data_IF_034802424007
#
_entry.id   IF_034802424007
#
_cell.length_a   1.000
_cell.length_b   1.000
_cell.length_c   1.000
_cell.angle_alpha   90.00
_cell.angle_beta   90.00
_cell.angle_gamma   90.00
#
_symmetry.space_group_name_H-M   'P 1'
#
loop_
_entity.id
_entity.type
_entity.pdbx_description
1 polymer ?
2 polymer ?
3 polymer ?
4 water ?
#
# COMPACT_ATOMS: atom_id res chain seq x y z
N UNK A 1 1.19 -0.07 21.30
CA UNK A 1 2.20 -0.04 20.25
C UNK A 1 2.42 1.33 19.64
N UNK A 2 3.30 1.40 18.65
CA UNK A 2 3.64 2.67 18.01
C UNK A 2 2.71 2.91 16.82
N UNK A 3 2.55 4.17 16.42
CA UNK A 3 1.58 4.45 15.36
C UNK A 3 2.10 5.51 14.45
N UNK A 4 1.48 5.64 13.28
CA UNK A 4 1.94 6.64 12.34
C UNK A 4 0.77 7.13 11.54
N UNK A 5 0.88 8.37 11.07
CA UNK A 5 -0.05 8.91 10.09
C UNK A 5 0.72 9.26 8.84
N UNK A 6 0.12 8.97 7.66
CA UNK A 6 0.76 9.21 6.37
C UNK A 6 -0.23 9.72 5.35
N UNK A 7 0.12 10.76 4.62
CA UNK A 7 -0.63 11.12 3.43
C UNK A 7 0.19 10.80 2.20
N UNK A 8 -0.50 10.30 1.17
CA UNK A 8 0.07 9.91 -0.11
C UNK A 8 -0.63 10.67 -1.23
N UNK A 9 0.14 11.51 -1.94
CA UNK A 9 -0.37 12.25 -3.09
C UNK A 9 0.24 11.67 -4.34
N UNK A 10 -0.59 11.50 -5.38
CA UNK A 10 -0.13 11.10 -6.70
C UNK A 10 -0.71 12.12 -7.68
N UNK A 11 0.17 12.74 -8.47
CA UNK A 11 -0.24 13.67 -9.51
C UNK A 11 0.25 13.11 -10.84
N UNK A 12 -0.67 12.86 -11.76
CA UNK A 12 -0.33 12.19 -13.01
C UNK A 12 -0.75 13.02 -14.23
N UNK A 13 0.20 13.44 -15.07
CA UNK A 13 -0.16 14.15 -16.32
C UNK A 13 -0.62 13.20 -17.42
N UNK A 14 -1.40 13.71 -18.37
CA UNK A 14 -1.99 12.88 -19.41
C UNK A 14 -2.30 13.77 -20.60
N UNK A 15 -1.24 14.19 -21.31
CA UNK A 15 -1.38 15.15 -22.43
C UNK A 15 -2.41 14.65 -23.44
N UNK A 16 -3.31 15.54 -23.85
CA UNK A 16 -4.36 15.19 -24.79
C UNK A 16 -5.63 14.71 -24.09
N UNK A 17 -5.53 14.47 -22.79
CA UNK A 17 -6.65 13.91 -22.03
C UNK A 17 -6.96 14.74 -20.78
N UNK A 18 -6.79 16.05 -20.88
CA UNK A 18 -7.19 16.94 -19.81
C UNK A 18 -6.06 17.30 -18.87
N UNK A 19 -6.41 17.94 -17.77
CA UNK A 19 -5.43 18.35 -16.77
C UNK A 19 -5.01 17.15 -15.93
N UNK A 20 -3.84 17.23 -15.27
CA UNK A 20 -3.36 16.07 -14.50
C UNK A 20 -4.32 15.61 -13.42
N UNK A 21 -4.49 14.30 -13.26
CA UNK A 21 -5.30 13.76 -12.17
C UNK A 21 -4.52 13.92 -10.88
N UNK A 22 -5.18 14.36 -9.81
CA UNK A 22 -4.54 14.40 -8.50
C UNK A 22 -5.33 13.56 -7.52
N UNK A 23 -4.67 12.59 -6.89
CA UNK A 23 -5.34 11.80 -5.87
C UNK A 23 -4.57 11.81 -4.57
N UNK A 24 -5.28 12.02 -3.45
CA UNK A 24 -4.67 12.05 -2.14
C UNK A 24 -5.38 11.06 -1.25
N UNK A 25 -4.62 10.27 -0.50
CA UNK A 25 -5.22 9.37 0.49
C UNK A 25 -4.47 9.48 1.82
N UNK A 26 -5.17 9.32 2.93
CA UNK A 26 -4.54 9.44 4.24
C UNK A 26 -4.73 8.15 5.00
N UNK A 27 -3.69 7.76 5.75
CA UNK A 27 -3.69 6.51 6.48
C UNK A 27 -3.27 6.75 7.91
N UNK A 28 -3.87 6.01 8.85
CA UNK A 28 -3.24 5.82 10.15
C UNK A 28 -2.80 4.37 10.13
N UNK A 29 -1.50 4.14 10.29
CA UNK A 29 -0.95 2.80 10.13
C UNK A 29 -1.39 2.18 8.79
N UNK A 30 -2.14 1.08 8.85
CA UNK A 30 -2.60 0.38 7.63
C UNK A 30 -4.10 0.55 7.37
N UNK A 31 -4.67 1.58 7.98
CA UNK A 31 -6.08 1.88 7.83
C UNK A 31 -6.23 3.19 7.07
N UNK A 32 -6.77 3.11 5.86
CA UNK A 32 -7.05 4.34 5.11
C UNK A 32 -8.25 5.04 5.76
N UNK A 33 -8.22 6.38 5.80
CA UNK A 33 -9.33 7.11 6.42
C UNK A 33 -9.90 8.28 5.60
N UNK A 34 -9.12 8.84 4.68
CA UNK A 34 -9.65 9.82 3.72
C UNK A 34 -9.20 9.57 2.30
N UNK A 35 -9.98 10.08 1.35
CA UNK A 35 -9.60 10.11 -0.06
C UNK A 35 -10.00 11.45 -0.68
N UNK A 36 -9.21 11.88 -1.67
CA UNK A 36 -9.59 12.98 -2.54
C UNK A 36 -9.18 12.61 -3.97
N UNK A 37 -10.09 12.77 -4.94
CA UNK A 37 -9.77 12.44 -6.32
C UNK A 37 -10.27 13.56 -7.23
N UNK A 38 -9.37 14.24 -7.91
CA UNK A 38 -9.77 15.36 -8.76
C UNK A 38 -10.61 14.89 -9.95
N UNK A 39 -10.59 13.59 -10.22
CA UNK A 39 -11.43 13.00 -11.30
C UNK A 39 -12.83 12.60 -10.82
N UNK A 40 -13.13 12.77 -9.54
CA UNK A 40 -14.50 12.50 -9.06
C UNK A 40 -15.50 13.50 -9.65
N UNK A 41 -16.75 13.06 -9.80
CA UNK A 41 -17.80 13.94 -10.30
C UNK A 41 -17.88 15.23 -9.49
N UNK A 42 -17.74 15.10 -8.17
CA UNK A 42 -17.66 16.24 -7.27
C UNK A 42 -16.53 16.07 -6.28
N UNK A 43 -15.32 16.50 -6.68
CA UNK A 43 -14.10 16.30 -5.88
C UNK A 43 -14.27 16.89 -4.48
N UNK A 44 -14.09 16.02 -3.49
CA UNK A 44 -14.22 16.42 -2.10
C UNK A 44 -13.35 15.46 -1.32
N UNK A 45 -12.75 15.93 -0.23
CA UNK A 45 -12.15 15.00 0.72
C UNK A 45 -13.30 14.18 1.33
N UNK A 46 -13.22 12.86 1.25
CA UNK A 46 -14.30 11.99 1.73
C UNK A 46 -13.79 11.01 2.77
N UNK A 47 -14.67 10.63 3.73
CA UNK A 47 -14.33 9.60 4.74
C UNK A 47 -14.17 8.24 4.11
N UNK A 48 -13.21 7.45 4.62
CA UNK A 48 -13.04 6.07 4.17
C UNK A 48 -12.88 5.14 5.38
N UNK A 49 -13.13 5.70 6.57
CA UNK A 49 -13.13 4.92 7.82
C UNK A 49 -14.26 5.48 8.69
N UNK A 50 -14.93 4.60 9.45
CA UNK A 50 -16.09 5.09 10.22
C UNK A 50 -15.75 6.12 11.33
N UNK A 51 -14.59 5.99 11.97
CA UNK A 51 -14.22 6.90 13.05
C UNK A 51 -13.89 8.33 12.60
N UNK A 52 -13.70 8.53 11.30
CA UNK A 52 -13.42 9.89 10.82
C UNK A 52 -14.74 10.63 10.53
N UNK A 53 -15.84 9.89 10.44
CA UNK A 53 -17.10 10.48 9.97
C UNK A 53 -17.67 11.54 10.91
N UNK A 54 -17.30 11.45 12.18
CA UNK A 54 -17.81 12.36 13.19
C UNK A 54 -17.23 13.77 13.09
N UNK A 55 -16.13 13.92 12.34
CA UNK A 55 -15.54 15.24 12.15
C UNK A 55 -16.56 16.13 11.46
N UNK A 56 -16.57 17.42 11.81
CA UNK A 56 -17.61 18.32 11.35
C UNK A 56 -17.37 18.94 10.00
N UNK A 57 -18.33 19.75 9.54
CA UNK A 57 -18.29 20.40 8.22
C UNK A 57 -17.04 21.27 8.04
N UNK A 58 -16.56 21.89 9.12
CA UNK A 58 -15.36 22.71 8.98
C UNK A 58 -14.14 21.84 8.63
N UNK A 59 -14.10 20.63 9.19
CA UNK A 59 -13.04 19.69 8.87
C UNK A 59 -13.08 19.35 7.38
N UNK A 60 -14.22 18.85 6.91
CA UNK A 60 -14.32 18.40 5.52
C UNK A 60 -14.13 19.53 4.51
N UNK A 61 -14.67 20.70 4.83
CA UNK A 61 -14.53 21.84 3.92
C UNK A 61 -13.07 22.26 3.89
N UNK A 62 -12.46 22.36 5.05
CA UNK A 62 -11.05 22.71 5.14
C UNK A 62 -10.17 21.76 4.35
N UNK A 63 -10.35 20.47 4.56
CA UNK A 63 -9.54 19.46 3.87
C UNK A 63 -9.78 19.49 2.38
N UNK A 64 -11.02 19.70 1.97
CA UNK A 64 -11.34 19.83 0.55
C UNK A 64 -10.63 21.02 -0.10
N UNK A 65 -10.68 22.18 0.56
CA UNK A 65 -9.98 23.36 0.04
C UNK A 65 -8.48 23.11 -0.07
N UNK A 66 -7.93 22.51 0.98
CA UNK A 66 -6.50 22.22 1.01
C UNK A 66 -6.11 21.25 -0.11
N UNK A 67 -6.93 20.27 -0.42
CA UNK A 67 -6.67 19.28 -1.39
C UNK A 67 -6.77 19.88 -2.83
N UNK A 68 -7.77 20.72 -3.04
CA UNK A 68 -7.84 21.36 -4.35
C UNK A 68 -6.63 22.27 -4.58
N UNK A 69 -6.25 22.99 -3.52
CA UNK A 69 -5.07 23.85 -3.59
C UNK A 69 -3.85 23.02 -3.95
N UNK A 70 -3.72 21.88 -3.26
CA UNK A 70 -2.62 20.97 -3.57
C UNK A 70 -2.68 20.44 -5.00
N UNK A 71 -3.87 20.07 -5.47
CA UNK A 71 -4.02 19.59 -6.84
C UNK A 71 -3.45 20.64 -7.81
N UNK A 72 -3.84 21.89 -7.63
CA UNK A 72 -3.32 22.94 -8.53
C UNK A 72 -1.80 23.08 -8.45
N UNK A 73 -1.31 23.13 -7.21
CA UNK A 73 0.14 23.20 -6.99
C UNK A 73 0.90 22.11 -7.72
N UNK A 74 0.41 20.87 -7.63
CA UNK A 74 1.05 19.74 -8.27
C UNK A 74 0.92 19.70 -9.79
N UNK A 75 -0.17 20.24 -10.34
CA UNK A 75 -0.19 20.51 -11.80
C UNK A 75 0.97 21.45 -12.22
N UNK A 76 1.10 22.55 -11.45
CA UNK A 76 2.25 23.43 -11.65
C UNK A 76 3.58 22.68 -11.55
N UNK A 77 3.72 21.85 -10.53
CA UNK A 77 4.96 21.11 -10.30
C UNK A 77 5.27 20.16 -11.45
N UNK A 78 4.24 19.56 -12.05
CA UNK A 78 4.47 18.71 -13.22
C UNK A 78 5.01 19.54 -14.41
N UNK A 79 4.41 20.72 -14.66
CA UNK A 79 5.01 21.60 -15.70
C UNK A 79 6.50 21.95 -15.44
N UNK A 80 6.72 22.41 -14.21
CA UNK A 80 8.06 22.75 -13.75
C UNK A 80 9.03 21.59 -13.98
N UNK A 81 8.63 20.38 -13.60
CA UNK A 81 9.51 19.21 -13.71
C UNK A 81 9.84 18.94 -15.16
N UNK A 82 8.86 19.16 -16.04
CA UNK A 82 9.16 19.08 -17.47
C UNK A 82 10.33 19.99 -17.76
N UNK A 83 10.29 21.22 -17.25
CA UNK A 83 11.45 22.09 -17.56
C UNK A 83 12.75 21.63 -16.91
N UNK A 84 12.67 21.06 -15.70
CA UNK A 84 13.85 20.60 -14.97
C UNK A 84 14.54 19.40 -15.61
N UNK A 85 13.79 18.62 -16.37
CA UNK A 85 14.37 17.43 -17.00
C UNK A 85 14.48 17.49 -18.52
N UNK A 86 14.25 18.67 -19.10
CA UNK A 86 14.30 18.84 -20.55
C UNK A 86 13.36 17.88 -21.27
N UNK A 87 12.14 17.77 -20.78
CA UNK A 87 11.18 16.81 -21.34
C UNK A 87 10.09 17.51 -22.16
N UNK A 88 9.54 16.80 -23.16
CA UNK A 88 8.50 17.39 -24.00
C UNK A 88 7.15 17.35 -23.32
N UNK A 89 6.19 18.06 -23.90
CA UNK A 89 4.85 18.14 -23.32
C UNK A 89 3.95 17.02 -23.86
N UNK A 90 4.54 16.03 -24.52
CA UNK A 90 3.77 14.94 -25.11
C UNK A 90 3.66 13.72 -24.20
N UNK A 91 4.60 13.60 -23.27
CA UNK A 91 4.62 12.43 -22.39
C UNK A 91 3.86 12.59 -21.08
N UNK A 92 3.45 11.45 -20.51
CA UNK A 92 2.79 11.40 -19.21
C UNK A 92 3.83 11.22 -18.12
N UNK A 93 3.67 11.93 -17.01
CA UNK A 93 4.64 11.85 -15.92
C UNK A 93 3.91 11.88 -14.58
N UNK A 94 4.60 11.44 -13.53
CA UNK A 94 3.97 11.29 -12.22
C UNK A 94 4.84 11.90 -11.13
N UNK A 95 4.24 12.73 -10.29
CA UNK A 95 4.89 13.18 -9.07
C UNK A 95 4.20 12.45 -7.94
N UNK A 96 4.99 11.98 -6.97
CA UNK A 96 4.41 11.38 -5.77
C UNK A 96 4.95 12.04 -4.52
N UNK A 97 4.15 12.06 -3.46
CA UNK A 97 4.63 12.57 -2.20
C UNK A 97 4.07 11.74 -1.07
N UNK A 98 4.91 11.42 -0.09
CA UNK A 98 4.41 10.81 1.14
C UNK A 98 4.98 11.54 2.35
N UNK A 99 4.12 11.87 3.29
CA UNK A 99 4.57 12.61 4.47
C UNK A 99 3.74 12.28 5.68
N UNK A 100 4.28 12.55 6.86
CA UNK A 100 3.51 12.27 8.04
C UNK A 100 4.40 12.06 9.25
N UNK A 101 3.82 11.54 10.32
CA UNK A 101 4.55 11.47 11.58
C UNK A 101 4.45 10.10 12.22
N UNK A 102 5.51 9.72 12.93
CA UNK A 102 5.60 8.47 13.67
C UNK A 102 5.68 8.79 15.14
N UNK A 103 4.82 8.12 15.90
CA UNK A 103 4.75 8.15 17.35
C UNK A 103 5.23 6.85 17.99
N UNK A 104 5.99 6.99 19.08
CA UNK A 104 6.39 5.86 19.89
C UNK A 104 5.23 5.38 20.74
N UNK A 105 5.44 4.27 21.48
CA UNK A 105 4.35 3.64 22.24
C UNK A 105 3.83 4.51 23.39
N UNK A 106 4.55 5.59 23.68
CA UNK A 106 4.18 6.52 24.73
C UNK A 106 3.38 7.72 24.19
N UNK A 107 3.18 7.75 22.88
CA UNK A 107 2.46 8.83 22.24
C UNK A 107 3.32 10.02 21.85
N UNK A 108 4.64 9.89 22.02
CA UNK A 108 5.53 11.02 21.69
C UNK A 108 6.02 10.94 20.23
N UNK A 109 6.28 12.11 19.63
CA UNK A 109 6.82 12.15 18.27
C UNK A 109 8.14 11.39 18.19
N UNK A 110 8.14 10.32 17.41
CA UNK A 110 9.34 9.52 17.22
C UNK A 110 10.13 10.18 16.11
N UNK A 111 9.48 10.37 14.95
CA UNK A 111 10.12 11.13 13.87
C UNK A 111 9.11 11.55 12.78
N UNK A 112 9.49 12.51 11.95
CA UNK A 112 8.64 12.98 10.87
C UNK A 112 9.21 12.66 9.49
N UNK A 113 8.35 12.69 8.47
CA UNK A 113 8.76 12.35 7.10
C UNK A 113 8.09 13.30 6.13
N UNK A 114 8.81 13.68 5.08
CA UNK A 114 8.20 14.35 3.92
C UNK A 114 9.09 14.16 2.70
N UNK A 115 8.69 13.24 1.84
CA UNK A 115 9.53 12.78 0.75
C UNK A 115 8.73 12.82 -0.55
N UNK A 116 9.40 13.19 -1.65
CA UNK A 116 8.76 13.27 -2.96
C UNK A 116 9.59 12.54 -4.01
N UNK A 117 8.88 12.09 -5.06
CA UNK A 117 9.44 11.37 -6.19
C UNK A 117 8.95 11.91 -7.53
N UNK A 118 9.78 11.72 -8.56
CA UNK A 118 9.38 12.06 -9.92
C UNK A 118 9.58 10.84 -10.80
N UNK A 119 8.50 10.44 -11.48
CA UNK A 119 8.48 9.23 -12.29
C UNK A 119 9.02 8.01 -11.55
N UNK A 120 8.65 7.88 -10.28
CA UNK A 120 8.93 6.66 -9.54
C UNK A 120 10.32 6.62 -8.92
N UNK A 121 11.08 7.70 -9.12
CA UNK A 121 12.43 7.80 -8.54
C UNK A 121 12.52 8.92 -7.53
N UNK A 122 13.28 8.68 -6.45
CA UNK A 122 13.53 9.68 -5.42
C UNK A 122 13.81 11.05 -6.04
N UNK A 123 13.12 12.08 -5.56
CA UNK A 123 13.38 13.44 -6.03
C UNK A 123 13.96 14.25 -4.86
N UNK A 124 13.18 14.44 -3.80
CA UNK A 124 13.75 15.19 -2.67
C UNK A 124 13.15 14.69 -1.36
N UNK A 125 13.86 14.82 -0.25
CA UNK A 125 13.35 14.33 1.02
C UNK A 125 13.75 15.25 2.15
N UNK A 126 12.84 15.51 3.07
CA UNK A 126 13.18 16.27 4.27
C UNK A 126 13.98 15.33 5.15
N UNK A 127 15.13 15.80 5.64
CA UNK A 127 15.96 14.97 6.48
C UNK A 127 15.32 14.79 7.86
N UNK A 128 15.83 13.84 8.65
CA UNK A 128 15.20 13.49 9.91
C UNK A 128 15.22 14.68 10.87
N UNK A 129 16.16 15.61 10.66
CA UNK A 129 16.28 16.80 11.51
C UNK A 129 15.16 17.82 11.31
N UNK A 130 14.36 17.59 10.27
CA UNK A 130 13.23 18.45 9.91
C UNK A 130 13.66 19.88 9.62
N UNK A 131 14.91 20.04 9.17
CA UNK A 131 15.46 21.37 8.93
C UNK A 131 16.32 21.42 7.67
N UNK A 132 16.77 20.25 7.19
CA UNK A 132 17.54 20.23 5.95
C UNK A 132 16.97 19.22 4.94
N UNK A 133 17.48 19.28 3.71
CA UNK A 133 16.94 18.48 2.61
C UNK A 133 18.00 17.57 1.97
N UNK A 134 17.55 16.45 1.43
CA UNK A 134 18.39 15.61 0.58
C UNK A 134 17.78 15.58 -0.82
N UNK A 135 18.54 16.10 -1.77
CA UNK A 135 18.17 16.14 -3.19
C UNK A 135 18.80 14.97 -3.94
N UNK A 136 18.03 14.30 -4.79
CA UNK A 136 18.53 13.11 -5.46
C UNK A 136 19.32 13.42 -6.73
N UNK A 137 19.15 14.62 -7.28
CA UNK A 137 19.80 14.97 -8.54
C UNK A 137 19.86 16.48 -8.69
N UNK A 138 20.45 16.96 -9.78
CA UNK A 138 20.67 18.40 -9.94
C UNK A 138 19.37 19.17 -10.16
N UNK A 139 18.33 18.47 -10.60
CA UNK A 139 17.04 19.12 -10.78
C UNK A 139 16.46 19.37 -9.39
N UNK A 140 16.43 18.34 -8.56
CA UNK A 140 15.94 18.49 -7.19
C UNK A 140 16.76 19.50 -6.40
N UNK A 141 18.01 19.74 -6.77
CA UNK A 141 18.81 20.76 -6.08
C UNK A 141 18.25 22.16 -6.29
N UNK A 142 17.64 22.38 -7.45
CA UNK A 142 17.04 23.68 -7.74
C UNK A 142 15.86 23.88 -6.77
N UNK A 143 15.03 22.86 -6.70
CA UNK A 143 13.89 22.86 -5.78
C UNK A 143 14.38 23.10 -4.36
N UNK A 144 15.42 22.38 -3.95
CA UNK A 144 16.03 22.52 -2.63
C UNK A 144 16.41 23.97 -2.36
N UNK A 145 17.04 24.63 -3.33
CA UNK A 145 17.43 26.02 -3.13
C UNK A 145 16.20 26.90 -2.93
N UNK A 146 15.17 26.68 -3.75
CA UNK A 146 13.92 27.43 -3.57
C UNK A 146 13.34 27.23 -2.17
N UNK A 147 13.39 26.00 -1.68
CA UNK A 147 12.77 25.68 -0.39
C UNK A 147 13.59 26.21 0.78
N UNK A 148 14.90 26.25 0.62
CA UNK A 148 15.78 26.83 1.62
C UNK A 148 15.50 28.32 1.69
N UNK A 149 15.35 28.95 0.52
CA UNK A 149 15.07 30.39 0.48
C UNK A 149 13.70 30.74 1.11
N UNK A 150 12.73 29.85 1.00
CA UNK A 150 11.38 30.10 1.51
C UNK A 150 11.17 29.53 2.91
N UNK A 151 12.23 28.99 3.50
CA UNK A 151 12.13 28.31 4.80
C UNK A 151 10.95 27.32 4.86
N UNK A 152 10.84 26.46 3.85
CA UNK A 152 9.79 25.45 3.81
C UNK A 152 9.97 24.44 4.94
N UNK A 153 11.24 24.16 5.26
CA UNK A 153 11.53 23.13 6.23
C UNK A 153 10.95 23.51 7.58
N UNK A 154 11.01 24.82 7.90
CA UNK A 154 10.48 25.33 9.16
C UNK A 154 8.98 25.12 9.33
N UNK A 155 8.23 25.39 8.26
CA UNK A 155 6.80 25.22 8.27
C UNK A 155 6.43 23.74 8.34
N UNK A 156 7.14 22.92 7.58
CA UNK A 156 6.95 21.47 7.63
C UNK A 156 7.21 20.96 9.05
N UNK A 157 8.27 21.45 9.68
CA UNK A 157 8.61 21.05 11.03
C UNK A 157 7.50 21.44 11.99
N UNK A 158 6.98 22.65 11.86
CA UNK A 158 5.90 23.09 12.74
C UNK A 158 4.68 22.20 12.56
N UNK A 159 4.41 21.78 11.33
CA UNK A 159 3.30 20.84 11.08
C UNK A 159 3.53 19.47 11.70
N UNK A 160 4.70 18.89 11.42
CA UNK A 160 4.98 17.52 11.79
C UNK A 160 5.04 17.38 13.30
N UNK A 161 5.64 18.38 13.98
CA UNK A 161 5.71 18.36 15.44
C UNK A 161 4.40 18.79 16.13
N UNK A 162 3.53 19.48 15.39
CA UNK A 162 2.33 20.07 15.98
C UNK A 162 1.03 19.41 15.54
N UNK A 163 0.39 19.99 14.52
CA UNK A 163 -0.89 19.47 14.04
C UNK A 163 -0.85 17.99 13.70
N UNK A 164 0.25 17.52 13.10
CA UNK A 164 0.29 16.14 12.65
C UNK A 164 0.15 15.20 13.84
N UNK A 165 0.96 15.44 14.85
CA UNK A 165 0.92 14.65 16.09
C UNK A 165 -0.42 14.76 16.81
N UNK A 166 -0.93 16.00 16.95
CA UNK A 166 -2.17 16.22 17.70
C UNK A 166 -3.34 15.51 17.05
N UNK A 167 -3.45 15.64 15.74
CA UNK A 167 -4.54 15.00 15.00
C UNK A 167 -4.37 13.49 14.91
N UNK A 168 -3.15 13.01 14.73
CA UNK A 168 -2.96 11.56 14.83
C UNK A 168 -3.46 11.05 16.19
N UNK A 169 -3.07 11.71 17.29
CA UNK A 169 -3.49 11.26 18.61
C UNK A 169 -5.03 11.29 18.74
N UNK A 170 -5.62 12.35 18.20
CA UNK A 170 -7.07 12.47 18.17
C UNK A 170 -7.74 11.30 17.43
N UNK A 171 -7.24 10.98 16.24
CA UNK A 171 -7.75 9.86 15.47
C UNK A 171 -7.61 8.54 16.25
N UNK A 172 -6.42 8.33 16.81
CA UNK A 172 -6.15 7.12 17.62
C UNK A 172 -7.17 6.97 18.72
N UNK A 173 -7.49 8.07 19.40
CA UNK A 173 -8.56 8.03 20.41
C UNK A 173 -9.93 7.72 19.82
N UNK A 174 -10.35 8.47 18.79
CA UNK A 174 -11.64 8.20 18.16
C UNK A 174 -11.77 6.79 17.57
N UNK A 175 -10.67 6.26 17.03
CA UNK A 175 -10.68 4.94 16.42
C UNK A 175 -10.08 3.88 17.32
N UNK A 176 -10.19 4.11 18.62
CA UNK A 176 -9.57 3.29 19.66
C UNK A 176 -9.84 1.80 19.46
N UNK A 177 -11.07 1.50 19.07
CA UNK A 177 -11.53 0.11 18.99
C UNK A 177 -10.86 -0.71 17.90
N UNK A 178 -10.31 -0.01 16.91
CA UNK A 178 -9.74 -0.67 15.74
C UNK A 178 -8.29 -0.26 15.55
N UNK A 179 -8.03 1.04 15.60
CA UNK A 179 -6.66 1.54 15.38
C UNK A 179 -5.68 1.05 16.44
N UNK A 180 -6.17 0.86 17.66
CA UNK A 180 -5.32 0.43 18.76
C UNK A 180 -5.51 -1.04 19.09
N UNK A 181 -6.01 -1.80 18.13
CA UNK A 181 -6.18 -3.23 18.32
C UNK A 181 -5.34 -3.99 17.30
N UNK A 182 -4.38 -4.76 17.77
CA UNK A 182 -3.67 -5.69 16.90
C UNK A 182 -4.43 -7.01 16.85
N UNK A 183 -4.59 -7.56 15.65
CA UNK A 183 -5.20 -8.88 15.51
C UNK A 183 -4.11 -9.87 15.15
N UNK A 184 -3.89 -10.87 16.01
CA UNK A 184 -2.79 -11.80 15.73
C UNK A 184 -3.13 -12.68 14.54
N UNK A 185 -2.09 -13.18 13.84
CA UNK A 185 -2.36 -14.08 12.72
C UNK A 185 -2.94 -15.41 13.18
N UNK A 186 -3.82 -15.96 12.35
CA UNK A 186 -4.25 -17.35 12.47
C UNK A 186 -3.33 -18.14 11.56
N UNK A 187 -2.68 -19.14 12.10
CA UNK A 187 -1.58 -19.79 11.40
C UNK A 187 -1.79 -21.27 11.22
N UNK A 188 -1.36 -21.78 10.05
CA UNK A 188 -1.33 -23.24 9.87
C UNK A 188 -0.29 -23.66 8.83
N UNK A 189 0.08 -24.94 8.85
CA UNK A 189 1.01 -25.46 7.83
C UNK A 189 0.33 -26.50 6.94
N UNK A 190 0.42 -26.34 5.62
CA UNK A 190 -0.09 -27.34 4.69
C UNK A 190 1.06 -28.12 4.06
N UNK A 191 0.75 -29.30 3.52
CA UNK A 191 1.75 -30.20 2.96
C UNK A 191 1.22 -30.77 1.65
N UNK A 192 1.96 -30.59 0.57
CA UNK A 192 1.58 -31.15 -0.72
C UNK A 192 2.77 -31.80 -1.40
N UNK A 193 2.67 -33.10 -1.73
CA UNK A 193 3.77 -33.74 -2.45
C UNK A 193 4.02 -33.03 -3.77
N UNK A 194 5.29 -32.77 -4.10
CA UNK A 194 5.66 -32.28 -5.41
C UNK A 194 6.01 -33.48 -6.31
N UNK A 195 6.64 -34.47 -5.70
CA UNK A 195 6.95 -35.74 -6.36
C UNK A 195 7.01 -36.86 -5.32
N UNK A 196 7.67 -37.96 -5.68
CA UNK A 196 7.81 -39.09 -4.76
C UNK A 196 8.81 -38.78 -3.66
N UNK A 197 9.69 -37.80 -3.90
CA UNK A 197 10.76 -37.51 -2.96
C UNK A 197 10.84 -36.06 -2.46
N UNK A 198 9.88 -35.22 -2.86
CA UNK A 198 9.84 -33.84 -2.36
C UNK A 198 8.41 -33.41 -2.02
N UNK A 199 8.29 -32.49 -1.08
CA UNK A 199 6.99 -31.95 -0.71
C UNK A 199 7.10 -30.47 -0.38
N UNK A 200 6.05 -29.72 -0.68
CA UNK A 200 5.98 -28.32 -0.31
C UNK A 200 5.29 -28.19 1.03
N UNK A 201 5.97 -27.51 1.96
CA UNK A 201 5.37 -27.10 3.22
C UNK A 201 5.05 -25.63 3.05
N UNK A 202 3.79 -25.27 3.28
CA UNK A 202 3.39 -23.88 3.17
C UNK A 202 2.89 -23.40 4.53
N UNK A 203 3.58 -22.42 5.08
CA UNK A 203 3.18 -21.78 6.33
C UNK A 203 2.32 -20.55 6.05
N UNK A 204 1.10 -20.58 6.57
CA UNK A 204 0.11 -19.53 6.35
C UNK A 204 -0.13 -18.70 7.60
N UNK A 205 -0.24 -17.39 7.38
CA UNK A 205 -0.74 -16.42 8.36
C UNK A 205 -1.92 -15.67 7.73
N UNK A 206 -3.05 -15.68 8.43
CA UNK A 206 -4.29 -15.07 7.93
C UNK A 206 -4.95 -14.15 8.98
N UNK A 207 -5.69 -13.15 8.51
CA UNK A 207 -6.54 -12.38 9.40
C UNK A 207 -5.80 -11.49 10.37
N UNK A 208 -4.54 -11.15 10.06
CA UNK A 208 -3.80 -10.29 10.97
C UNK A 208 -3.84 -8.78 10.65
N UNK A 209 -3.68 -7.97 11.69
CA UNK A 209 -3.54 -6.52 11.56
C UNK A 209 -2.65 -6.03 12.69
N UNK A 210 -1.69 -5.15 12.41
CA UNK A 210 -1.37 -4.48 11.14
C UNK A 210 -0.62 -5.41 10.18
N UNK A 211 -0.21 -4.88 9.02
CA UNK A 211 0.39 -5.72 7.97
C UNK A 211 1.79 -6.26 8.29
N UNK A 212 2.52 -5.57 9.17
CA UNK A 212 3.88 -6.00 9.50
C UNK A 212 3.88 -7.38 10.14
N UNK A 213 4.61 -8.31 9.53
CA UNK A 213 4.72 -9.66 10.06
C UNK A 213 6.04 -10.26 9.59
N UNK A 214 6.50 -11.30 10.28
CA UNK A 214 7.69 -12.03 9.84
C UNK A 214 7.39 -13.53 9.84
N UNK A 215 7.55 -14.15 8.66
CA UNK A 215 7.35 -15.59 8.52
C UNK A 215 8.65 -16.18 8.01
N UNK A 216 9.25 -17.08 8.77
CA UNK A 216 10.49 -17.70 8.29
C UNK A 216 10.46 -19.21 8.45
N UNK A 217 11.07 -19.94 7.52
CA UNK A 217 11.24 -21.37 7.73
C UNK A 217 12.64 -21.64 8.26
N UNK A 218 12.76 -22.54 9.23
CA UNK A 218 14.05 -23.08 9.64
C UNK A 218 14.12 -24.58 9.40
N UNK A 219 15.30 -25.06 9.03
CA UNK A 219 15.58 -26.49 8.91
C UNK A 219 16.68 -26.81 9.90
N UNK A 220 16.38 -27.72 10.83
CA UNK A 220 17.30 -28.05 11.91
C UNK A 220 17.71 -26.80 12.68
N UNK A 221 16.79 -25.84 12.79
CA UNK A 221 17.00 -24.64 13.58
C UNK A 221 17.76 -23.55 12.87
N UNK A 222 18.02 -23.76 11.58
CA UNK A 222 18.77 -22.80 10.78
C UNK A 222 17.91 -22.18 9.68
N UNK A 223 18.01 -20.86 9.54
CA UNK A 223 17.17 -20.12 8.61
C UNK A 223 17.32 -20.56 7.15
N UNK A 224 16.19 -20.64 6.45
CA UNK A 224 16.18 -21.10 5.07
C UNK A 224 15.76 -19.98 4.13
N UNK A 225 16.25 -18.77 4.40
CA UNK A 225 15.83 -17.60 3.63
C UNK A 225 16.04 -17.79 2.14
N UNK A 226 17.20 -18.31 1.77
CA UNK A 226 17.52 -18.48 0.36
C UNK A 226 16.64 -19.51 -0.33
N UNK A 227 16.18 -20.51 0.44
CA UNK A 227 15.33 -21.56 -0.15
C UNK A 227 13.83 -21.36 0.12
N UNK A 228 13.47 -20.24 0.73
CA UNK A 228 12.07 -19.97 1.04
C UNK A 228 11.41 -19.09 -0.01
N UNK A 229 10.24 -19.51 -0.50
CA UNK A 229 9.42 -18.64 -1.32
C UNK A 229 8.48 -17.86 -0.42
N UNK A 230 8.57 -16.54 -0.47
CA UNK A 230 7.78 -15.64 0.36
C UNK A 230 6.87 -14.82 -0.55
N UNK A 231 5.54 -14.88 -0.38
CA UNK A 231 4.73 -13.95 -1.17
C UNK A 231 4.59 -12.63 -0.46
N UNK A 232 4.30 -11.58 -1.23
CA UNK A 232 4.11 -10.26 -0.66
C UNK A 232 2.85 -10.26 0.20
N UNK A 233 2.95 -9.64 1.37
CA UNK A 233 1.81 -9.45 2.26
C UNK A 233 0.69 -8.80 1.47
N UNK A 234 -0.52 -9.32 1.62
CA UNK A 234 -1.63 -8.88 0.76
C UNK A 234 -2.87 -8.64 1.59
N UNK A 235 -3.68 -7.65 1.18
CA UNK A 235 -4.85 -7.31 1.99
C UNK A 235 -6.03 -8.21 1.67
N UNK A 236 -6.80 -8.58 2.69
CA UNK A 236 -7.94 -9.47 2.52
C UNK A 236 -9.20 -8.75 2.06
N UNK A 237 -9.29 -7.45 2.39
CA UNK A 237 -10.46 -6.66 2.07
C UNK A 237 -11.33 -6.37 3.26
N UNK A 238 -10.98 -6.95 4.41
CA UNK A 238 -11.71 -6.72 5.66
C UNK A 238 -10.86 -6.02 6.72
N UNK A 239 -9.86 -5.32 6.26
CA UNK A 239 -8.85 -4.62 7.03
C UNK A 239 -7.63 -5.51 7.33
N UNK A 240 -7.80 -6.81 7.36
CA UNK A 240 -6.72 -7.72 7.73
C UNK A 240 -5.82 -8.05 6.55
N UNK A 241 -4.72 -8.75 6.84
CA UNK A 241 -3.75 -9.12 5.82
C UNK A 241 -3.47 -10.61 5.82
N UNK A 242 -2.85 -11.09 4.74
CA UNK A 242 -2.51 -12.50 4.58
C UNK A 242 -1.08 -12.63 4.08
N UNK A 243 -0.42 -13.72 4.42
CA UNK A 243 0.91 -13.98 3.90
C UNK A 243 1.18 -15.46 4.01
N UNK A 244 1.98 -15.99 3.09
CA UNK A 244 2.53 -17.32 3.26
C UNK A 244 4.00 -17.45 2.89
N UNK A 245 4.63 -18.49 3.43
CA UNK A 245 6.02 -18.79 3.13
C UNK A 245 6.10 -20.26 2.81
N UNK A 246 6.75 -20.61 1.71
CA UNK A 246 6.80 -22.02 1.33
C UNK A 246 8.22 -22.52 1.14
N UNK A 247 8.43 -23.79 1.46
CA UNK A 247 9.72 -24.43 1.26
C UNK A 247 9.51 -25.84 0.66
N UNK A 248 10.40 -26.27 -0.22
CA UNK A 248 10.34 -27.62 -0.79
C UNK A 248 11.37 -28.50 -0.09
N UNK A 249 10.89 -29.56 0.56
CA UNK A 249 11.68 -30.38 1.47
C UNK A 249 11.73 -31.83 1.01
N UNK A 250 12.79 -32.57 1.40
CA UNK A 250 12.84 -33.99 1.05
C UNK A 250 11.76 -34.78 1.79
N UNK A 251 11.12 -35.74 1.12
CA UNK A 251 10.10 -36.56 1.76
C UNK A 251 10.73 -37.30 2.92
N UNK A 252 10.05 -37.29 4.06
CA UNK A 252 10.60 -37.94 5.24
C UNK A 252 11.42 -37.02 6.12
N UNK A 253 11.65 -35.78 5.68
CA UNK A 253 12.35 -34.80 6.50
C UNK A 253 11.45 -33.66 6.96
N UNK A 254 10.14 -33.81 6.76
CA UNK A 254 9.21 -32.70 7.06
C UNK A 254 9.32 -32.22 8.50
N UNK A 255 9.54 -33.13 9.44
CA UNK A 255 9.60 -32.75 10.84
C UNK A 255 10.84 -31.95 11.22
N UNK A 256 11.82 -31.89 10.32
CA UNK A 256 13.02 -31.08 10.58
C UNK A 256 12.77 -29.62 10.26
N UNK A 257 11.58 -29.32 9.73
CA UNK A 257 11.24 -27.94 9.38
C UNK A 257 10.28 -27.31 10.38
N UNK A 258 10.57 -26.07 10.77
CA UNK A 258 9.67 -25.32 11.65
C UNK A 258 9.43 -23.92 11.08
N UNK A 259 8.18 -23.47 11.10
CA UNK A 259 7.84 -22.13 10.67
C UNK A 259 7.78 -21.23 11.88
N UNK A 260 8.35 -20.04 11.76
CA UNK A 260 8.40 -19.08 12.85
C UNK A 260 7.67 -17.81 12.46
N UNK A 261 6.78 -17.37 13.35
CA UNK A 261 5.89 -16.26 13.05
C UNK A 261 6.05 -15.20 14.12
N UNK A 262 6.38 -13.99 13.69
CA UNK A 262 6.40 -12.83 14.58
C UNK A 262 5.37 -11.80 14.16
N UNK A 263 4.61 -11.31 15.14
CA UNK A 263 3.62 -10.27 14.88
C UNK A 263 3.26 -9.53 16.15
N UNK A 264 2.89 -8.26 16.00
CA UNK A 264 2.61 -7.37 17.12
C UNK A 264 1.48 -7.89 18.01
N UNK A 265 0.51 -8.61 17.41
CA UNK A 265 -0.61 -9.17 18.16
C UNK A 265 -0.32 -10.43 18.96
N UNK A 266 0.90 -10.96 18.81
CA UNK A 266 1.31 -12.17 19.50
C UNK A 266 2.18 -11.77 20.69
N UNK A 267 1.87 -12.31 21.88
CA UNK A 267 2.70 -12.04 23.06
C UNK A 267 4.13 -12.54 22.84
N UNK A 268 4.26 -13.73 22.27
CA UNK A 268 5.57 -14.32 21.96
C UNK A 268 5.55 -14.84 20.53
N UNK A 269 6.73 -14.88 19.86
CA UNK A 269 6.72 -15.47 18.52
C UNK A 269 6.27 -16.93 18.54
N UNK A 270 5.61 -17.37 17.46
CA UNK A 270 5.08 -18.72 17.35
C UNK A 270 6.01 -19.63 16.57
N UNK A 271 6.09 -20.89 17.00
CA UNK A 271 6.75 -21.93 16.21
C UNK A 271 5.67 -22.95 15.82
N UNK A 272 5.57 -23.29 14.54
CA UNK A 272 4.66 -24.37 14.14
C UNK A 272 5.27 -25.34 13.15
N UNK A 273 4.70 -26.52 13.04
CA UNK A 273 5.20 -27.56 12.16
C UNK A 273 4.02 -28.12 11.40
N UNK A 274 4.30 -28.93 10.39
CA UNK A 274 3.24 -29.66 9.72
C UNK A 274 2.80 -30.76 10.65
N UNK A 275 1.48 -30.89 10.82
CA UNK A 275 0.91 -31.94 11.66
C UNK A 275 0.19 -32.98 10.80
N UNK A 276 0.84 -34.12 10.56
CA UNK A 276 0.32 -35.19 9.69
C UNK A 276 -0.99 -35.75 10.22
N UNK B 1 12.95 2.71 -15.64
CA UNK B 1 11.89 3.70 -15.84
C UNK B 1 10.51 3.13 -15.49
N UNK B 2 10.24 1.89 -15.88
CA UNK B 2 8.92 1.28 -15.65
C UNK B 2 8.99 -0.05 -14.88
N UNK B 3 7.94 -0.33 -14.11
CA UNK B 3 7.90 -1.54 -13.29
C UNK B 3 6.62 -2.36 -13.51
N UNK B 4 6.81 -3.66 -13.74
CA UNK B 4 5.69 -4.53 -14.08
C UNK B 4 4.95 -4.99 -12.83
N UNK B 5 3.63 -5.15 -12.94
CA UNK B 5 2.87 -5.54 -11.74
C UNK B 5 3.10 -6.98 -11.30
N UNK B 6 3.21 -7.16 -9.98
CA UNK B 6 3.02 -8.45 -9.35
C UNK B 6 1.52 -8.63 -9.23
N UNK B 7 1.06 -9.87 -9.35
CA UNK B 7 -0.35 -10.19 -9.37
C UNK B 7 -0.62 -11.37 -8.43
N UNK B 8 -1.56 -11.21 -7.50
CA UNK B 8 -2.00 -12.37 -6.71
C UNK B 8 -3.50 -12.47 -6.76
N UNK B 9 -4.01 -13.69 -6.92
CA UNK B 9 -5.44 -13.92 -6.98
C UNK B 9 -5.78 -14.88 -5.86
N UNK B 10 -6.79 -14.56 -5.05
CA UNK B 10 -7.02 -15.32 -3.83
C UNK B 10 -8.36 -14.93 -3.24
N UNK B 11 -8.83 -15.66 -2.24
CA UNK B 11 -10.08 -15.29 -1.61
C UNK B 11 -9.85 -14.62 -0.26
N UNK B 12 -10.84 -13.85 0.19
CA UNK B 12 -10.74 -13.16 1.47
C UNK B 12 -10.76 -14.18 2.62
N UNK B 13 -11.69 -15.12 2.54
CA UNK B 13 -11.78 -16.22 3.49
C UNK B 13 -11.43 -17.51 2.75
N UNK B 14 -10.90 -18.51 3.47
CA UNK B 14 -10.60 -19.80 2.83
C UNK B 14 -11.82 -20.35 2.10
N UNK B 15 -11.61 -20.85 0.88
CA UNK B 15 -12.71 -21.21 0.00
C UNK B 15 -13.51 -22.39 0.52
N UNK B 16 -14.83 -22.23 0.52
CA UNK B 16 -15.72 -23.34 0.84
C UNK B 16 -16.88 -23.33 -0.15
N UNK B 17 -16.90 -24.31 -1.06
CA UNK B 17 -17.92 -24.39 -2.11
C UNK B 17 -19.33 -24.22 -1.54
N UNK B 18 -20.10 -23.31 -2.13
CA UNK B 18 -21.44 -23.02 -1.65
C UNK B 18 -21.51 -21.87 -0.67
N UNK B 19 -20.37 -21.52 -0.07
CA UNK B 19 -20.32 -20.40 0.87
C UNK B 19 -19.87 -19.11 0.20
N UNK B 20 -20.63 -18.03 0.40
CA UNK B 20 -20.28 -16.73 -0.16
C UNK B 20 -18.94 -16.24 0.39
N UNK B 21 -18.24 -15.45 -0.41
CA UNK B 21 -16.85 -15.12 -0.16
C UNK B 21 -16.49 -13.94 -1.06
N UNK B 22 -15.23 -13.52 -1.04
CA UNK B 22 -14.78 -12.43 -1.88
C UNK B 22 -13.56 -12.84 -2.66
N UNK B 23 -13.61 -12.61 -3.97
CA UNK B 23 -12.52 -12.90 -4.85
C UNK B 23 -11.70 -11.63 -5.03
N UNK B 24 -10.41 -11.75 -4.75
CA UNK B 24 -9.47 -10.64 -4.81
C UNK B 24 -8.40 -10.84 -5.86
N UNK B 25 -8.08 -9.75 -6.53
CA UNK B 25 -6.88 -9.65 -7.35
C UNK B 25 -6.10 -8.45 -6.86
N UNK B 26 -4.93 -8.70 -6.28
CA UNK B 26 -4.08 -7.65 -5.76
C UNK B 26 -2.91 -7.42 -6.72
N UNK B 27 -2.83 -6.22 -7.27
CA UNK B 27 -1.72 -5.87 -8.16
C UNK B 27 -0.84 -4.85 -7.48
N UNK B 28 0.47 -5.07 -7.54
CA UNK B 28 1.40 -4.27 -6.75
C UNK B 28 2.75 -4.14 -7.40
N UNK B 29 3.58 -3.25 -6.86
CA UNK B 29 4.92 -3.11 -7.38
C UNK B 29 5.01 -2.50 -8.78
N UNK B 30 3.93 -1.89 -9.25
CA UNK B 30 3.97 -1.37 -10.63
C UNK B 30 4.12 0.15 -10.74
N UNK B 31 4.58 0.59 -11.91
CA UNK B 31 4.80 2.00 -12.18
C UNK B 31 4.99 2.14 -13.71
N UNK B 32 4.21 3.04 -14.35
CA UNK B 32 3.27 4.03 -13.82
C UNK B 32 1.95 3.43 -13.37
N UNK B 33 0.99 4.28 -13.03
CA UNK B 33 -0.18 3.86 -12.26
C UNK B 33 -1.31 3.29 -13.08
N UNK B 34 -1.42 3.69 -14.35
CA UNK B 34 -2.47 3.18 -15.22
C UNK B 34 -2.32 1.67 -15.34
N UNK B 35 -3.42 0.97 -15.11
CA UNK B 35 -3.41 -0.47 -15.18
C UNK B 35 -4.84 -0.91 -15.49
N UNK B 36 -5.00 -2.05 -16.14
CA UNK B 36 -6.32 -2.57 -16.44
C UNK B 36 -6.46 -3.94 -15.79
N UNK B 37 -7.43 -4.07 -14.88
CA UNK B 37 -7.64 -5.34 -14.21
C UNK B 37 -9.06 -5.82 -14.40
N UNK B 38 -9.21 -7.08 -14.82
CA UNK B 38 -10.53 -7.70 -14.91
C UNK B 38 -10.56 -8.97 -14.10
N UNK B 39 -11.67 -9.21 -13.40
CA UNK B 39 -11.90 -10.51 -12.79
C UNK B 39 -12.72 -11.36 -13.76
N UNK B 40 -12.28 -12.60 -13.98
CA UNK B 40 -12.87 -13.51 -14.96
C UNK B 40 -13.51 -14.71 -14.26
N UNK B 41 -14.73 -15.05 -14.72
CA UNK B 41 -15.41 -16.26 -14.29
C UNK B 41 -15.65 -17.14 -15.51
N UNK B 42 -14.95 -18.28 -15.55
CA UNK B 42 -14.95 -19.15 -16.71
C UNK B 42 -14.64 -18.37 -18.00
N UNK B 43 -13.55 -17.59 -17.95
CA UNK B 43 -13.09 -16.82 -19.09
C UNK B 43 -13.88 -15.55 -19.38
N UNK B 44 -14.93 -15.28 -18.61
CA UNK B 44 -15.77 -14.12 -18.92
C UNK B 44 -15.69 -13.03 -17.86
N UNK B 45 -15.66 -11.78 -18.33
CA UNK B 45 -15.48 -10.62 -17.45
C UNK B 45 -16.66 -10.43 -16.50
N UNK B 46 -16.36 -10.40 -15.21
CA UNK B 46 -17.36 -10.12 -14.18
C UNK B 46 -17.62 -8.62 -14.11
N UNK B 47 -18.90 -8.24 -14.03
CA UNK B 47 -19.27 -6.84 -13.98
C UNK B 47 -19.25 -6.31 -12.56
N UNK B 48 -19.18 -4.99 -12.42
CA UNK B 48 -19.34 -4.34 -11.11
C UNK B 48 -18.24 -4.74 -10.10
N UNK B 49 -17.04 -4.98 -10.61
CA UNK B 49 -15.88 -5.21 -9.73
C UNK B 49 -15.49 -3.87 -9.11
N UNK B 50 -15.22 -3.87 -7.81
CA UNK B 50 -14.84 -2.65 -7.12
C UNK B 50 -13.34 -2.67 -6.88
N UNK B 51 -12.77 -1.53 -6.50
CA UNK B 51 -11.33 -1.50 -6.22
C UNK B 51 -10.96 -0.41 -5.23
N UNK B 52 -9.80 -0.59 -4.59
CA UNK B 52 -9.33 0.35 -3.60
C UNK B 52 -8.87 1.65 -4.23
N UNK B 53 -8.71 2.69 -3.41
CA UNK B 53 -8.17 3.97 -3.89
C UNK B 53 -6.67 3.83 -4.13
N UNK B 54 -6.21 4.42 -5.23
CA UNK B 54 -4.79 4.32 -5.59
C UNK B 54 -3.89 4.82 -4.48
N UNK B 55 -2.95 3.98 -4.07
CA UNK B 55 -1.94 4.42 -3.11
C UNK B 55 -0.65 3.76 -3.53
N UNK B 56 0.42 3.96 -2.75
CA UNK B 56 1.70 3.38 -3.12
C UNK B 56 2.59 2.99 -1.95
N UNK B 57 3.59 2.16 -2.23
CA UNK B 57 4.50 1.64 -1.20
C UNK B 57 5.69 2.56 -1.01
N UNK B 58 6.57 2.25 -0.06
CA UNK B 58 7.73 3.11 0.24
C UNK B 58 8.72 3.22 -0.91
N UNK B 59 8.65 2.31 -1.87
CA UNK B 59 9.53 2.38 -3.03
C UNK B 59 8.85 3.09 -4.20
N UNK B 60 7.72 3.73 -3.89
CA UNK B 60 6.95 4.54 -4.84
C UNK B 60 6.08 3.74 -5.81
N UNK B 61 6.18 2.42 -5.76
CA UNK B 61 5.44 1.58 -6.68
C UNK B 61 3.99 1.47 -6.22
N UNK B 62 3.07 1.37 -7.17
CA UNK B 62 1.64 1.43 -6.85
C UNK B 62 1.06 0.08 -6.47
N UNK B 63 -0.05 0.10 -5.71
CA UNK B 63 -0.82 -1.11 -5.43
C UNK B 63 -2.31 -0.84 -5.41
N UNK B 64 -3.08 -1.82 -5.88
CA UNK B 64 -4.53 -1.75 -5.97
C UNK B 64 -5.12 -3.11 -5.66
N UNK B 65 -6.20 -3.12 -4.88
CA UNK B 65 -6.96 -4.34 -4.66
C UNK B 65 -8.27 -4.28 -5.44
N UNK B 66 -8.48 -5.26 -6.33
CA UNK B 66 -9.74 -5.42 -7.02
C UNK B 66 -10.52 -6.57 -6.41
N UNK B 67 -11.79 -6.38 -6.14
CA UNK B 67 -12.54 -7.41 -5.41
C UNK B 67 -13.98 -7.53 -5.89
N UNK B 68 -14.53 -8.73 -5.77
CA UNK B 68 -15.97 -8.93 -6.03
C UNK B 68 -16.50 -10.08 -5.21
N UNK B 69 -17.76 -9.98 -4.78
CA UNK B 69 -18.39 -11.08 -4.07
C UNK B 69 -18.56 -12.27 -5.02
N UNK B 70 -18.40 -13.49 -4.48
CA UNK B 70 -18.61 -14.68 -5.29
C UNK B 70 -18.87 -15.90 -4.42
N UNK B 71 -19.41 -16.94 -5.02
CA UNK B 71 -19.64 -18.21 -4.34
C UNK B 71 -18.94 -19.32 -5.08
N UNK B 72 -17.85 -19.85 -4.49
CA UNK B 72 -17.02 -20.85 -5.18
C UNK B 72 -17.76 -22.18 -5.37
N UNK B 73 -17.43 -22.88 -6.45
CA UNK B 73 -17.90 -24.24 -6.68
C UNK B 73 -16.70 -25.08 -7.11
N UNK B 74 -16.93 -26.36 -7.38
CA UNK B 74 -15.82 -27.23 -7.81
C UNK B 74 -15.54 -27.02 -9.30
N UNK B 75 -16.60 -26.78 -10.07
CA UNK B 75 -16.49 -26.65 -11.52
C UNK B 75 -16.00 -25.26 -11.97
N UNK B 76 -16.65 -24.22 -11.44
CA UNK B 76 -16.35 -22.85 -11.85
C UNK B 76 -14.90 -22.45 -11.67
N UNK B 77 -14.35 -21.77 -12.67
CA UNK B 77 -12.97 -21.31 -12.61
C UNK B 77 -12.91 -19.78 -12.61
N UNK B 78 -11.98 -19.24 -11.82
CA UNK B 78 -11.83 -17.81 -11.73
C UNK B 78 -10.40 -17.40 -12.04
N UNK B 79 -10.24 -16.22 -12.62
CA UNK B 79 -8.90 -15.72 -12.96
C UNK B 79 -8.86 -14.20 -12.86
N UNK B 80 -7.65 -13.65 -12.84
CA UNK B 80 -7.47 -12.22 -12.95
C UNK B 80 -6.71 -11.95 -14.23
N UNK B 81 -7.13 -10.94 -14.97
CA UNK B 81 -6.48 -10.58 -16.23
C UNK B 81 -5.98 -9.14 -16.12
N UNK B 82 -4.68 -8.96 -16.30
CA UNK B 82 -4.06 -7.66 -16.05
C UNK B 82 -3.33 -7.18 -17.29
N UNK B 83 -3.49 -5.88 -17.59
CA UNK B 83 -2.69 -5.24 -18.61
C UNK B 83 -2.05 -3.98 -18.07
N UNK B 84 -0.85 -3.71 -18.55
CA UNK B 84 -0.04 -2.58 -18.08
C UNK B 84 0.93 -2.27 -19.21
N UNK B 85 1.42 -1.03 -19.25
CA UNK B 85 2.32 -0.59 -20.32
C UNK B 85 3.52 -1.53 -20.45
N UNK B 86 3.88 -2.20 -19.35
CA UNK B 86 5.02 -3.10 -19.35
C UNK B 86 4.72 -4.47 -19.97
N UNK B 87 3.46 -4.74 -20.30
CA UNK B 87 3.07 -6.06 -20.81
C UNK B 87 2.70 -6.01 -22.28
N UNK B 88 3.29 -6.91 -23.07
CA UNK B 88 2.98 -7.00 -24.49
C UNK B 88 1.53 -7.40 -24.70
N UNK B 89 1.07 -8.34 -23.87
CA UNK B 89 -0.31 -8.81 -23.94
C UNK B 89 -0.83 -9.02 -22.52
N UNK B 90 -2.16 -9.01 -22.34
CA UNK B 90 -2.73 -9.25 -21.00
C UNK B 90 -2.16 -10.50 -20.35
N UNK B 91 -1.88 -10.40 -19.06
CA UNK B 91 -1.39 -11.54 -18.31
C UNK B 91 -2.55 -12.12 -17.51
N UNK B 92 -2.74 -13.43 -17.61
CA UNK B 92 -3.82 -14.07 -16.88
C UNK B 92 -3.27 -14.95 -15.76
N UNK B 93 -3.73 -14.71 -14.54
CA UNK B 93 -3.35 -15.53 -13.41
C UNK B 93 -4.60 -16.25 -12.90
N UNK B 94 -4.56 -17.58 -12.85
CA UNK B 94 -5.72 -18.35 -12.43
C UNK B 94 -5.82 -18.40 -10.92
N UNK B 95 -7.04 -18.34 -10.40
CA UNK B 95 -7.23 -18.52 -8.97
C UNK B 95 -6.97 -19.98 -8.57
N UNK B 96 -6.19 -20.16 -7.51
CA UNK B 96 -5.88 -21.48 -6.96
C UNK B 96 -6.21 -21.43 -5.47
N UNK B 97 -7.22 -22.19 -5.04
CA UNK B 97 -7.65 -22.22 -3.63
C UNK B 97 -6.52 -22.26 -2.59
N UNK B 98 -5.40 -22.86 -2.96
CA UNK B 98 -4.32 -23.12 -2.02
C UNK B 98 -3.13 -22.19 -2.24
N UNK B 99 -3.41 -20.99 -2.75
CA UNK B 99 -2.36 -20.02 -3.05
C UNK B 99 -2.77 -18.58 -2.70
N UNK C 1 -5.15 15.01 9.51
CA UNK C 1 -5.27 16.36 8.98
C UNK C 1 -4.06 16.67 8.10
N UNK C 2 -4.29 16.97 6.83
CA UNK C 2 -3.22 17.26 5.86
C UNK C 2 -2.45 18.54 6.18
N UNK C 3 -1.27 18.70 5.60
CA UNK C 3 -0.49 19.92 5.78
C UNK C 3 -0.87 20.97 4.74
N UNK C 4 -0.91 22.23 5.16
CA UNK C 4 -1.34 23.31 4.28
C UNK C 4 -0.14 23.97 3.57
N UNK C 5 1.06 23.53 3.93
CA UNK C 5 2.29 24.11 3.39
C UNK C 5 2.41 23.87 1.89
N UNK C 6 2.51 24.95 1.12
CA UNK C 6 2.67 24.84 -0.33
C UNK C 6 4.11 24.46 -0.69
N UNK C 7 4.24 23.48 -1.58
CA UNK C 7 5.55 23.03 -2.00
C UNK C 7 5.69 23.17 -3.50
N UNK C 8 6.01 24.39 -3.93
CA UNK C 8 6.27 24.68 -5.34
C UNK C 8 7.69 24.26 -5.69
N UNK C 9 7.82 23.40 -6.70
CA UNK C 9 9.09 22.79 -7.08
C UNK C 9 10.08 23.78 -7.70
#
# INVERSE_FOLDING_TARGET
>A
GSHSMRYFYTAMSRPGRGEPRFIAVGYVDDTQFVRFDSDAASPRTEPRAPWIEQEGPEYWDGETRNMKASAQTYRENLRIALRYYNQSEAGSHIIQRMYGCDLGPDGRLLRGHDQSAYDGKDYIALNEDLSSWTAADTAAQITQRKWEAARVAEQLRAYLEGLCVEWLRRYLENGKETLQRADPPKTHVTHHPVSDHEATLRCWALGFYPAEITLTWQRDGEDQTQDTELVETRPAGDRTFQKWAAVVVPSGEEQRYTCHVQHEGLPKPLTLRWEP
>B
IQRTPKIQVYSRHPAENGKSNFLNCYVSGFHPSDIEVDLLKNGERIEKVEHSDLSFSKDWSFYLLYYTEFTPTEKDEYACRVNHVTLSQPKIVKWDRDM
>C
LTVQVARVW
#
